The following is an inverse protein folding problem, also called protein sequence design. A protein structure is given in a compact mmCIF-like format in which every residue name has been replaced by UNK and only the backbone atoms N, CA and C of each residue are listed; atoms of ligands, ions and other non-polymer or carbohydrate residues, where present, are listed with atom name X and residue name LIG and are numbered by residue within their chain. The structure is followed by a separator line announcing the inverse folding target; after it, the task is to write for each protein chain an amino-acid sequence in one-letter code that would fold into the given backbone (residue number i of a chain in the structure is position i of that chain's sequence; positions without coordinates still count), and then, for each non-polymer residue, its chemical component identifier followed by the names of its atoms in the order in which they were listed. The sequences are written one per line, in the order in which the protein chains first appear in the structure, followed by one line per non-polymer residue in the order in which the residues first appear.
data_IF_980138848213
#
_entry.id   IF_980138848213
#
_cell.length_a   1.000
_cell.length_b   1.000
_cell.length_c   1.000
_cell.angle_alpha   90.00
_cell.angle_beta   90.00
_cell.angle_gamma   90.00
#
_symmetry.space_group_name_H-M   'P 1'
#
loop_
_entity.id
_entity.type
_entity.pdbx_description
1 polymer ?
#
# COMPACT_ATOMS: atom_id res chain seq x y z
N UNK A 1 -11.19 -12.22 2.24
CA UNK A 1 -11.90 -11.29 2.97
C UNK A 1 -11.61 -10.13 2.00
N UNK A 2 -13.03 -9.46 1.63
CA UNK A 2 -12.76 -8.19 0.90
C UNK A 2 -12.75 -7.20 1.16
N UNK A 3 -12.01 -6.56 0.56
CA UNK A 3 -11.77 -4.86 0.97
C UNK A 3 -10.98 -3.53 -0.24
N UNK A 4 -11.21 -2.63 0.34
CA UNK A 4 -10.94 -1.88 -0.19
C UNK A 4 -9.54 -1.66 -0.33
N UNK A 5 -8.34 -1.40 -1.74
CA UNK A 5 -6.91 -1.15 -1.74
C UNK A 5 -6.88 0.34 -2.84
N UNK A 6 -5.29 0.15 -3.37
CA UNK A 6 -5.07 0.92 -4.38
C UNK A 6 -5.31 2.27 -3.74
N UNK A 7 -5.77 2.97 -4.61
CA UNK A 7 -5.67 4.34 -4.70
C UNK A 7 -6.76 5.07 -4.00
N UNK A 8 -8.00 4.42 -3.79
CA UNK A 8 -9.19 4.16 -3.23
C UNK A 8 -8.37 4.33 -1.61
N UNK A 9 -7.42 3.86 -1.25
CA UNK A 9 -7.50 3.39 0.22
C UNK A 9 -5.78 4.45 0.90
N UNK A 10 -5.38 4.73 -0.30
CA UNK A 10 -4.26 5.71 -0.12
C UNK A 10 -4.75 7.42 0.09
N UNK A 11 -5.99 7.50 -0.39
CA UNK A 11 -6.87 8.93 -0.07
C UNK A 11 -7.88 8.45 1.03
N UNK A 12 -8.06 7.74 1.73
CA UNK A 12 -8.73 7.86 3.22
C UNK A 12 -8.03 7.72 3.99
N UNK A 13 -8.39 8.28 4.81
CA UNK A 13 -8.02 8.42 6.26
C UNK A 13 -7.19 6.75 6.91
N UNK A 14 -6.41 6.35 7.60
CA UNK A 14 -6.36 5.08 8.38
C UNK A 14 -5.30 5.23 9.80
N UNK A 15 -5.59 4.30 10.22
CA UNK A 15 -4.94 4.40 11.77
C UNK A 15 -3.14 4.33 11.86
N UNK A 16 -2.89 4.50 10.62
CA UNK A 16 -1.28 4.75 10.84
C UNK A 16 -0.77 6.18 11.09
N UNK A 17 0.32 6.55 11.57
CA UNK A 17 1.06 7.92 11.48
C UNK A 17 1.46 8.50 10.35
N UNK A 18 0.51 8.45 9.26
CA UNK A 18 1.00 8.76 7.74
C UNK A 18 0.71 9.59 6.94
N UNK A 19 1.22 11.01 6.18
CA UNK A 19 0.78 11.93 5.24
C UNK A 19 -0.29 10.81 4.09
N UNK A 20 -1.81 10.61 4.60
CA UNK A 20 -2.51 9.82 3.15
C UNK A 20 -1.86 10.56 1.82
N UNK A 21 -2.72 10.63 0.15
CA UNK A 21 -2.61 11.44 -0.78
C UNK A 21 -3.59 12.43 -0.17
N UNK A 22 -4.58 12.27 0.44
CA UNK A 22 -5.80 13.23 0.52
C UNK A 22 -6.15 14.19 -0.22
N UNK A 23 -6.24 13.49 -2.12
CA UNK A 23 -6.61 13.90 -3.02
C UNK A 23 -8.34 13.39 -3.58
N UNK A 24 -9.11 13.14 -2.58
CA UNK A 24 -10.25 12.42 -2.20
C UNK A 24 -11.35 12.81 -3.17
N UNK A 25 -11.79 14.22 -3.34
CA UNK A 25 -12.73 14.54 -4.25
C UNK A 25 -11.91 13.84 -6.09
N UNK A 26 -10.86 13.82 -6.36
CA UNK A 26 -10.30 13.55 -7.32
C UNK A 26 -10.36 12.25 -8.03
N UNK A 27 -10.95 11.17 -6.43
CA UNK A 27 -10.89 9.66 -7.25
C UNK A 27 -11.76 9.09 -7.15
N UNK A 28 -11.85 8.32 -8.33
CA UNK A 28 -13.29 7.75 -9.08
C UNK A 28 -13.88 6.58 -8.17
N UNK A 29 -15.02 7.73 -7.32
CA UNK A 29 -15.06 6.54 -6.05
C UNK A 29 -16.58 5.18 -6.89
N UNK A 30 -16.71 5.54 -8.22
CA UNK A 30 -17.98 4.44 -8.27
C UNK A 30 -17.07 3.27 -8.69
N UNK A 31 -15.66 3.46 -8.76
CA UNK A 31 -15.36 1.80 -9.95
C UNK A 31 -13.69 1.48 -8.66
N UNK A 32 -14.75 1.05 -7.22
CA UNK A 32 -13.60 1.32 -6.31
C UNK A 32 -12.65 -0.09 -6.49
N UNK A 33 -11.42 0.12 -6.14
CA UNK A 33 -10.55 -1.20 -6.07
C UNK A 33 -11.03 -1.89 -4.90
N UNK A 34 -11.50 -3.52 -5.50
CA UNK A 34 -11.60 -4.14 -4.31
C UNK A 34 -10.64 -5.65 -4.11
N UNK A 35 -10.15 -6.08 -3.35
CA UNK A 35 -9.56 -7.12 -3.46
C UNK A 35 -10.09 -8.26 -2.75
N UNK A 36 -9.33 -9.26 -2.78
CA UNK A 36 -9.29 -10.61 -1.76
C UNK A 36 -8.23 -11.01 -0.95
N UNK A 37 -8.51 -10.74 0.58
CA UNK A 37 -7.30 -11.49 1.50
C UNK A 37 -6.25 -12.44 1.38
N UNK A 38 -7.25 -13.35 0.78
CA UNK A 38 -6.92 -14.67 0.78
C UNK A 38 -6.16 -14.92 -0.57
N UNK A 39 -6.46 -13.99 -1.43
CA UNK A 39 -5.41 -14.16 -2.72
C UNK A 39 -4.18 -13.31 -2.81
N UNK A 40 -3.70 -12.89 -1.57
CA UNK A 40 -2.36 -11.95 -1.03
C UNK A 40 -1.90 -12.55 -0.58
N UNK A 41 -0.34 -12.72 -1.10
CA UNK A 41 0.61 -13.10 0.22
C UNK A 41 0.69 -12.86 1.72
N UNK A 42 -0.30 -11.34 1.41
CA UNK A 42 0.01 -10.74 2.96
C UNK A 42 -1.25 -10.66 3.66
N UNK A 43 -2.12 -12.03 3.59
CA UNK A 43 -3.37 -12.50 4.21
C UNK A 43 -3.93 -10.65 4.53
N UNK A 44 -4.66 -10.78 6.10
CA UNK A 44 -5.32 -9.89 6.49
C UNK A 44 -4.31 -8.86 6.49
N UNK A 45 -3.12 -8.71 6.79
CA UNK A 45 -2.42 -7.75 6.81
C UNK A 45 -2.79 -6.18 6.94
N UNK A 46 -2.90 -5.51 7.97
CA UNK A 46 -2.83 -4.00 7.29
C UNK A 46 -4.47 -3.23 6.58
N UNK A 47 -5.20 -4.85 6.66
CA UNK A 47 -6.84 -4.37 6.51
C UNK A 47 -7.54 -3.54 7.80
N UNK A 48 -8.32 -2.61 7.95
CA UNK A 48 -8.91 -2.14 8.58
C UNK A 48 -10.41 -2.14 8.46
N UNK A 49 -11.24 -2.83 9.77
CA UNK A 49 -12.67 -3.10 9.48
C UNK A 49 -13.38 -1.50 9.88
N UNK A 50 -14.86 -1.89 9.28
CA UNK A 50 -15.42 -0.98 9.96
C UNK A 50 -15.44 0.39 9.38
N UNK A 51 -14.74 0.59 8.13
CA UNK A 51 -14.45 2.26 7.58
C UNK A 51 -15.79 2.50 7.01
N UNK A 52 -15.93 3.86 7.03
CA UNK A 52 -16.67 4.84 6.06
C UNK A 52 -16.04 5.25 5.26
N UNK A 53 -16.57 5.03 3.99
CA UNK A 53 -16.01 5.65 2.53
C UNK A 53 -16.59 6.69 1.70
N UNK A 54 -16.46 7.46 0.96
CA UNK A 54 -17.03 8.89 0.76
C UNK A 54 -18.10 8.39 -0.59
N UNK A 55 -19.11 9.08 -0.39
CA UNK A 55 -20.25 8.88 -1.26
C UNK A 55 -20.93 7.15 -0.99
N UNK A 56 -20.63 6.77 -0.55
CA UNK A 56 -20.94 5.00 -0.19
C UNK A 56 -21.98 4.90 1.44
N UNK A 57 -23.04 4.43 1.25
CA UNK A 57 -23.71 4.00 2.36
C UNK A 57 -22.87 2.52 2.89
N UNK A 58 -22.87 2.59 4.62
CA UNK A 58 -22.07 1.33 4.72
C UNK A 58 -20.79 1.17 5.51
N UNK A 59 -19.98 0.11 6.38
CA UNK A 59 -19.34 -0.07 6.61
C UNK A 59 -18.36 -1.69 5.74
N UNK A 60 -17.39 -0.39 5.70
CA UNK A 60 -16.01 -1.57 4.64
C UNK A 60 -14.76 -1.65 5.44
N UNK A 61 -13.74 -2.74 5.09
CA UNK A 61 -12.75 -3.44 4.87
C UNK A 61 -12.12 -2.41 4.25
N UNK A 62 -10.95 -1.94 4.45
CA UNK A 62 -9.84 -0.89 3.73
C UNK A 62 -8.31 -1.33 4.05
N UNK A 63 -7.67 -1.15 3.43
CA UNK A 63 -6.50 -1.33 3.45
C UNK A 63 -5.80 -0.26 4.37
N UNK A 64 -4.54 -0.26 5.15
CA UNK A 64 -4.10 1.07 5.60
C UNK A 64 -3.21 1.44 4.21
N UNK A 65 -2.29 2.43 4.39
CA UNK A 65 -1.62 2.86 3.40
C UNK A 65 -0.60 2.05 3.32
N UNK A 66 0.45 1.39 4.32
CA UNK A 66 1.35 0.64 4.08
C UNK A 66 0.44 -0.83 2.90
N UNK A 67 -0.49 -1.33 3.64
CA UNK A 67 -0.88 -2.28 2.68
C UNK A 67 -1.35 -2.20 1.42
N UNK A 68 -2.04 -0.81 1.00
CA UNK A 68 -2.56 -0.24 -0.02
C UNK A 68 -1.31 0.21 -0.98
N UNK A 69 -0.34 0.22 -0.34
CA UNK A 69 0.94 0.08 -1.56
C UNK A 69 1.89 -1.26 -1.77
N UNK A 70 1.82 -1.85 -0.65
CA UNK A 70 1.93 -3.43 -1.03
C UNK A 70 1.77 -3.89 -2.29
N UNK A 71 0.01 -3.88 -2.22
CA UNK A 71 -0.88 -4.40 -3.18
C UNK A 71 -0.76 -3.69 -4.64
N UNK A 72 -0.55 -2.36 -4.65
CA UNK A 72 -0.03 -1.81 -5.80
C UNK A 72 1.41 -2.47 -6.05
N UNK A 73 2.44 -2.31 -5.67
CA UNK A 73 3.54 -3.13 -5.88
C UNK A 73 3.47 -4.37 -6.82
N UNK A 74 2.79 -5.07 -5.62
CA UNK A 74 2.34 -6.88 -5.98
C UNK A 74 1.61 -6.75 -7.68
N UNK A 75 0.33 -5.57 -7.78
CA UNK A 75 -0.28 -5.57 -9.30
C UNK A 75 1.04 -5.47 -10.51
N UNK A 76 1.97 -4.62 -10.07
CA UNK A 76 2.77 -3.64 -11.03
C UNK A 76 2.15 -2.43 -11.39
N UNK A 77 1.72 -2.20 -10.11
CA UNK A 77 1.25 -0.46 -10.56
C UNK A 77 2.35 0.64 -9.68
N UNK A 78 2.98 0.87 -10.60
CA UNK A 78 4.43 1.51 -9.85
C UNK A 78 4.26 3.02 -10.08
N UNK A 79 3.55 3.48 -11.14
CA UNK A 79 3.08 4.72 -11.49
C UNK A 79 2.47 5.45 -10.10
N UNK A 80 1.37 4.93 -9.93
CA UNK A 80 0.57 5.18 -8.59
C UNK A 80 1.17 4.70 -7.21
N UNK A 81 2.10 4.52 -6.85
CA UNK A 81 2.74 4.29 -6.10
C UNK A 81 3.92 4.85 -5.54
N UNK A 82 4.35 5.93 -6.48
CA UNK A 82 5.49 6.62 -6.55
C UNK A 82 4.99 7.88 -5.54
N UNK A 83 6.24 8.19 -4.99
CA UNK A 83 6.26 9.00 -3.65
C UNK A 83 6.50 8.17 -2.38
N UNK A 84 6.38 7.06 -2.49
CA UNK A 84 6.11 6.02 -1.41
C UNK A 84 6.67 6.30 -0.06
N UNK A 85 7.91 6.51 -0.04
CA UNK A 85 8.35 7.09 1.06
C UNK A 85 7.95 8.07 1.42
N UNK A 86 8.20 9.54 1.03
CA UNK A 86 7.77 10.87 1.08
C UNK A 86 6.38 11.53 0.87
N UNK A 87 6.03 11.55 0.03
CA UNK A 87 4.70 11.47 -0.11
C UNK A 87 3.25 10.60 0.62
N UNK A 88 3.63 9.55 0.86
CA UNK A 88 2.23 8.28 1.43
C UNK A 88 2.47 7.88 2.76
N UNK A 89 3.62 7.51 2.55
CA UNK A 89 4.60 6.97 4.19
C UNK A 89 4.65 8.14 5.40
N UNK A 90 5.37 9.52 4.48
CA UNK A 90 5.99 10.43 5.68
C UNK A 90 6.74 10.46 6.49
N UNK A 91 6.78 8.75 7.28
CA UNK A 91 7.23 8.42 8.46
C UNK A 91 8.28 7.16 8.72
N UNK A 92 9.47 7.33 8.61
CA UNK A 92 10.47 6.40 8.70
C UNK A 92 10.41 5.35 10.00
N UNK A 93 9.56 5.63 10.66
CA UNK A 93 9.21 4.68 12.18
C UNK A 93 9.05 3.05 11.47
N UNK A 94 8.26 3.54 10.21
CA UNK A 94 7.62 2.33 9.06
C UNK A 94 8.58 1.60 8.54
N UNK A 95 9.68 2.03 8.37
CA UNK A 95 10.79 1.76 7.19
C UNK A 95 11.26 0.30 7.36
N UNK A 96 11.47 0.05 8.29
CA UNK A 96 11.70 -1.35 8.62
C UNK A 96 10.78 -2.17 8.41
N UNK A 97 9.54 -2.31 8.73
CA UNK A 97 8.18 -3.01 8.86
C UNK A 97 7.54 -3.11 7.21
N UNK A 98 7.71 -1.75 6.51
CA UNK A 98 7.80 -2.37 5.09
C UNK A 98 8.82 -2.51 4.38
N UNK A 99 10.07 -2.44 4.25
CA UNK A 99 11.05 -3.64 4.07
C UNK A 99 11.04 -4.72 4.31
N UNK A 100 10.43 -5.62 5.58
CA UNK A 100 10.18 -7.14 5.54
C UNK A 100 8.93 -7.53 4.91
N UNK A 101 8.24 -6.24 5.07
CA UNK A 101 7.03 -6.73 4.25
C UNK A 101 7.12 -7.24 2.41
N UNK A 102 7.88 -6.05 2.05
CA UNK A 102 8.32 -6.03 0.86
C UNK A 102 9.21 -7.24 0.51
N UNK A 103 9.93 -7.57 1.20
CA UNK A 103 10.70 -9.24 1.23
C UNK A 103 10.06 -10.49 0.73
N UNK A 104 8.59 -10.55 1.16
CA UNK A 104 7.83 -11.40 1.06
C UNK A 104 7.01 -11.27 -0.64
N UNK A 105 7.74 -10.43 -1.22
CA UNK A 105 7.21 -11.07 -2.18
C UNK A 105 8.51 -11.13 -3.73
N UNK A 106 9.87 -11.38 -2.88
CA UNK A 106 10.55 -11.78 -3.93
C UNK A 106 10.24 -13.07 -4.58
N UNK A 107 9.55 -14.19 -4.58
CA UNK A 107 8.83 -14.98 -5.34
C UNK A 107 8.04 -14.51 -6.33
N UNK A 108 7.70 -13.63 -6.11
CA UNK A 108 6.78 -12.99 -7.72
C UNK A 108 7.52 -12.69 -8.61
N UNK A 109 6.87 -13.29 -9.76
CA UNK A 109 7.04 -13.11 -11.24
C UNK A 109 7.85 -11.39 -11.66
N UNK A 110 7.55 -10.25 -10.79
CA UNK A 110 7.69 -8.72 -11.02
C UNK A 110 9.10 -8.70 -9.82
N UNK A 111 9.53 -9.40 -9.32
CA UNK A 111 9.83 -8.69 -8.07
C UNK A 111 11.04 -7.98 -8.70
N UNK A 112 12.13 -8.25 -9.64
CA UNK A 112 12.96 -7.33 -10.32
C UNK A 112 12.44 -6.18 -10.19
N UNK A 113 11.39 -5.89 -10.63
CA UNK A 113 10.61 -4.30 -10.78
C UNK A 113 10.13 -3.66 -9.41
N UNK A 114 10.05 -4.21 -8.65
CA UNK A 114 9.79 -3.64 -7.26
C UNK A 114 10.91 -3.79 -6.78
N UNK A 115 12.41 -4.16 -6.54
CA UNK A 115 13.44 -4.63 -6.42
C UNK A 115 13.96 -3.02 -6.40
N UNK A 116 13.66 -2.49 -7.71
CA UNK A 116 14.32 -1.37 -8.51
C UNK A 116 13.48 -0.24 -8.14
N UNK A 117 12.20 -0.87 -7.75
CA UNK A 117 11.48 0.46 -6.74
C UNK A 117 11.83 1.53 -5.97
N UNK A 118 11.89 0.04 -5.34
CA UNK A 118 12.39 0.15 -3.29
C UNK A 118 13.93 0.97 -3.57
N UNK A 119 14.45 0.62 -4.25
CA UNK A 119 15.89 1.34 -4.92
C UNK A 119 15.66 2.71 -4.82
N UNK A 120 14.69 3.10 -5.63
CA UNK A 120 14.53 4.18 -5.90
C UNK A 120 13.27 4.96 -4.65
N UNK A 121 12.60 4.56 -4.41
CA UNK A 121 11.92 5.54 -3.68
C UNK A 121 12.58 5.53 -1.62
N UNK A 122 13.84 4.67 -1.49
CA UNK A 122 14.00 4.16 -0.31
C UNK A 122 15.74 4.50 -0.18
N UNK A 123 16.46 4.09 -1.76
CA UNK A 123 17.84 4.23 -1.75
C UNK A 123 18.56 3.19 -0.93
N UNK A 124 19.33 3.70 0.04
CA UNK A 124 20.65 2.71 0.50
C UNK A 124 20.19 2.35 1.54
N UNK A 125 19.52 2.55 2.16
CA UNK A 125 18.51 1.85 3.42
C UNK A 125 17.48 0.21 3.12
N UNK A 126 17.37 0.72 1.66
CA UNK A 126 16.68 -0.40 0.88
C UNK A 126 17.64 -1.33 0.80
N UNK A 127 18.98 -1.00 0.25
CA UNK A 127 20.41 -2.04 0.00
C UNK A 127 20.71 -2.60 0.77
N UNK A 128 20.91 -1.36 2.24
CA UNK A 128 21.39 -2.27 3.08
C UNK A 128 20.47 -3.29 3.83
N UNK A 129 19.65 -3.08 3.88
CA UNK A 129 18.53 -4.44 4.25
C UNK A 129 18.83 -5.34 3.70
N UNK A 130 18.47 -5.44 2.06
CA UNK A 130 18.77 -6.43 1.15
C UNK A 130 20.01 -7.49 1.55
N UNK A 131 21.24 -7.07 2.06
CA UNK A 131 23.04 -7.14 1.99
C UNK A 131 22.36 -8.24 3.28
N UNK A 132 21.77 -8.15 4.39
CA UNK A 132 21.66 -8.57 5.70
C UNK A 132 20.89 -10.05 5.80
#
# INVERSE_FOLDING_TARGET
MLYISGIHALNLPCNLLTCGDWHTLGINWENIVLLESNDSIFLDYGIEKNRTIPFHRGKYNVANHIRALLDLLAEGKYSIAQGMKEDYICNDIYTEEIFQKVSLMQELDNWPNIDRFMEREYGIEWTEFNLS
#
